data_IF_097239123748
#
_entry.id   IF_097239123748
#
_cell.length_a   1.000
_cell.length_b   1.000
_cell.length_c   1.000
_cell.angle_alpha   90.00
_cell.angle_beta   90.00
_cell.angle_gamma   90.00
#
_symmetry.space_group_name_H-M   'P 1'
#
loop_
_entity.id
_entity.type
_entity.pdbx_description
1 polymer ?
#
# COMPACT_ATOMS: atom_id res chain seq x y z
N UNK A 1 -10.41 11.96 -31.79
CA UNK A 1 -9.20 11.04 -30.82
C UNK A 1 -10.16 10.45 -29.65
N UNK A 2 -9.74 9.27 -29.53
CA UNK A 2 -10.05 8.88 -28.18
C UNK A 2 -8.70 9.43 -27.34
N UNK A 3 -9.15 9.72 -26.19
CA UNK A 3 -8.06 10.68 -25.25
C UNK A 3 -7.19 9.29 -24.42
N UNK A 4 -6.06 9.50 -23.96
CA UNK A 4 -4.93 8.56 -23.61
C UNK A 4 -4.21 9.20 -22.35
N UNK A 5 -3.98 8.30 -21.29
CA UNK A 5 -2.57 8.90 -20.18
C UNK A 5 -1.61 7.45 -20.99
N UNK A 6 -0.67 7.62 -20.51
CA UNK A 6 0.38 6.02 -20.04
C UNK A 6 0.75 6.31 -19.05
N UNK A 7 0.84 5.63 -17.91
CA UNK A 7 1.49 4.92 -17.03
C UNK A 7 2.63 4.04 -16.77
N UNK A 8 3.32 4.95 -16.38
CA UNK A 8 4.85 3.92 -16.38
C UNK A 8 5.45 3.57 -15.17
N UNK A 9 5.91 2.32 -14.48
CA UNK A 9 6.74 2.36 -13.32
C UNK A 9 7.76 1.27 -13.49
N UNK A 10 8.85 2.41 -12.30
CA UNK A 10 10.04 1.27 -11.84
C UNK A 10 10.38 1.33 -10.84
N UNK A 11 10.96 0.24 -10.48
CA UNK A 11 11.79 0.45 -8.81
C UNK A 11 12.43 1.50 -8.49
N UNK A 12 12.11 1.99 -7.89
CA UNK A 12 13.24 3.50 -7.04
C UNK A 12 14.71 3.28 -6.78
N UNK A 13 15.12 2.02 -7.21
CA UNK A 13 16.89 2.28 -7.31
C UNK A 13 17.13 2.68 -8.02
N UNK A 14 17.81 4.08 -7.66
CA UNK A 14 17.88 5.42 -8.36
C UNK A 14 19.49 5.12 -9.48
N UNK A 15 19.65 3.80 -9.78
CA UNK A 15 20.34 3.83 -10.81
C UNK A 15 19.45 4.02 -12.14
N UNK A 16 21.21 4.36 -13.40
CA UNK A 16 20.51 4.90 -14.27
C UNK A 16 19.58 4.07 -15.22
N UNK A 17 20.10 2.87 -14.64
CA UNK A 17 18.85 1.89 -14.99
C UNK A 17 17.54 1.50 -15.15
N UNK A 18 16.80 2.45 -14.01
CA UNK A 18 15.83 2.41 -13.84
C UNK A 18 15.00 3.34 -14.61
N UNK A 19 15.56 4.75 -14.85
CA UNK A 19 15.34 6.13 -15.68
C UNK A 19 15.32 5.37 -17.27
N UNK A 20 16.08 4.83 -17.74
CA UNK A 20 16.13 4.28 -19.03
C UNK A 20 14.90 3.01 -19.28
N UNK A 21 14.44 2.50 -18.28
CA UNK A 21 13.56 1.16 -18.42
C UNK A 21 12.28 2.26 -18.46
N UNK A 22 12.00 3.42 -17.55
CA UNK A 22 10.59 3.48 -17.80
C UNK A 22 10.98 4.78 -19.20
N UNK A 23 11.93 5.28 -19.69
CA UNK A 23 11.84 6.21 -21.08
C UNK A 23 11.52 4.99 -22.07
N UNK A 24 12.08 3.97 -22.04
CA UNK A 24 11.92 2.80 -23.44
C UNK A 24 10.14 2.95 -22.67
N UNK A 25 9.66 2.32 -22.04
CA UNK A 25 8.15 1.71 -21.60
C UNK A 25 6.99 3.06 -22.00
N UNK A 26 7.52 4.06 -22.06
CA UNK A 26 7.13 5.53 -22.32
C UNK A 26 7.32 5.40 -23.54
N UNK A 27 7.91 5.44 -24.66
CA UNK A 27 8.74 5.39 -25.97
C UNK A 27 7.64 4.12 -27.02
N UNK A 28 7.73 3.05 -26.04
CA UNK A 28 6.79 2.01 -27.03
C UNK A 28 5.18 2.12 -26.35
N UNK A 29 5.07 3.10 -25.41
CA UNK A 29 3.24 3.71 -25.53
C UNK A 29 3.25 4.57 -26.00
N UNK A 30 3.81 5.68 -26.75
CA UNK A 30 3.72 6.53 -27.16
C UNK A 30 3.79 6.26 -28.63
N UNK A 31 4.44 5.19 -29.35
CA UNK A 31 4.62 4.62 -30.36
C UNK A 31 3.89 3.71 -30.49
N UNK A 32 2.68 2.79 -29.69
CA UNK A 32 1.40 2.50 -29.67
C UNK A 32 0.14 3.63 -29.76
N UNK A 33 0.34 4.44 -28.81
CA UNK A 33 -0.71 5.56 -29.20
C UNK A 33 -0.90 5.86 -30.50
N UNK A 34 0.57 6.51 -30.90
CA UNK A 34 0.66 7.17 -32.38
C UNK A 34 -0.56 6.29 -33.55
N UNK A 35 0.09 4.81 -33.22
CA UNK A 35 -0.50 3.88 -34.41
C UNK A 35 -1.75 3.28 -34.06
N UNK A 36 -2.69 3.77 -32.81
CA UNK A 36 -3.80 3.47 -33.14
C UNK A 36 -4.63 4.82 -32.85
N UNK A 37 -4.23 5.88 -33.47
CA UNK A 37 -4.98 6.74 -33.09
C UNK A 37 -5.30 7.75 -31.83
N UNK A 38 -4.38 7.47 -30.58
CA UNK A 38 -5.18 7.74 -29.70
C UNK A 38 -4.57 9.10 -29.24
N UNK A 39 -5.19 10.22 -28.30
CA UNK A 39 -4.40 11.48 -28.16
C UNK A 39 -3.77 11.39 -26.82
N UNK A 40 -2.46 10.88 -26.26
CA UNK A 40 -1.49 11.14 -25.38
C UNK A 40 -1.79 12.48 -24.78
N UNK A 41 -2.76 12.66 -23.49
CA UNK A 41 -3.00 13.86 -23.07
C UNK A 41 -1.58 14.26 -22.16
N UNK A 42 -1.47 12.90 -21.32
CA UNK A 42 -0.69 13.19 -20.09
C UNK A 42 0.44 11.97 -20.04
N UNK A 43 1.11 11.97 -19.53
CA UNK A 43 2.28 10.88 -19.11
C UNK A 43 2.46 10.75 -17.78
N UNK A 44 2.54 9.31 -17.17
CA UNK A 44 2.97 9.46 -15.41
C UNK A 44 3.81 8.39 -15.20
N UNK A 45 4.89 9.03 -14.67
CA UNK A 45 6.44 7.71 -14.43
C UNK A 45 6.34 7.66 -13.33
N UNK A 46 6.39 6.62 -12.27
CA UNK A 46 6.08 6.17 -10.85
C UNK A 46 7.21 5.73 -10.48
N UNK A 47 8.04 6.46 -10.08
CA UNK A 47 9.67 5.33 -9.11
C UNK A 47 9.66 5.17 -7.69
N UNK A 48 9.10 4.13 -7.81
CA UNK A 48 8.50 3.79 -6.20
C UNK A 48 9.33 2.07 -5.90
N UNK A 49 9.45 1.87 -4.37
CA UNK A 49 10.10 0.48 -4.17
C UNK A 49 8.58 -0.18 -4.22
N UNK A 50 8.53 -1.44 -4.76
CA UNK A 50 7.53 -2.38 -4.84
C UNK A 50 7.25 -2.93 -3.85
N UNK A 51 7.23 -2.71 -2.62
CA UNK A 51 6.74 -2.87 -1.72
C UNK A 51 5.15 -1.91 -0.96
N UNK A 52 5.09 -0.99 -1.93
CA UNK A 52 4.08 -0.46 -1.17
C UNK A 52 2.56 -0.67 -2.29
N UNK A 53 1.44 -0.98 -0.85
CA UNK A 53 0.21 -1.02 -1.81
C UNK A 53 -0.48 0.07 -3.08
N UNK A 54 -1.38 -0.37 -3.66
CA UNK A 54 -1.77 0.83 -4.60
C UNK A 54 -2.04 1.86 -3.71
N UNK A 55 -3.09 1.55 -3.36
CA UNK A 55 -3.37 3.06 -2.29
C UNK A 55 -2.38 3.74 -1.70
N UNK A 56 -1.09 3.43 -1.31
CA UNK A 56 0.24 4.23 -0.86
C UNK A 56 0.98 4.85 -2.27
N UNK A 57 0.09 4.23 -2.94
CA UNK A 57 1.13 5.21 -4.47
C UNK A 57 0.23 6.41 -5.09
N UNK A 58 1.06 8.05 -4.69
CA UNK A 58 0.09 8.55 -4.39
C UNK A 58 0.57 9.19 -6.47
N UNK A 59 0.94 8.79 -7.27
CA UNK A 59 1.20 8.97 -8.95
C UNK A 59 0.12 7.94 -9.00
N UNK A 60 -0.13 6.88 -8.72
CA UNK A 60 -1.36 5.93 -9.28
C UNK A 60 -2.64 6.55 -9.06
N UNK A 61 -2.75 7.01 -7.56
CA UNK A 61 -4.09 7.73 -7.20
C UNK A 61 -3.94 8.83 -8.01
N UNK A 62 -3.46 9.40 -8.32
CA UNK A 62 -3.31 11.17 -9.56
C UNK A 62 -3.80 10.70 -10.96
N UNK A 63 -3.47 9.65 -11.23
CA UNK A 63 -3.48 9.06 -12.56
C UNK A 63 -4.79 8.75 -12.67
N UNK A 64 -5.36 7.98 -11.91
CA UNK A 64 -6.70 7.42 -11.43
C UNK A 64 -7.38 8.66 -11.79
N UNK A 65 -7.81 9.68 -10.29
CA UNK A 65 -8.40 10.77 -10.60
C UNK A 65 -8.28 11.42 -11.59
N UNK A 66 -7.25 11.80 -12.37
CA UNK A 66 -7.41 12.57 -13.32
C UNK A 66 -8.27 12.25 -14.64
N UNK A 67 -8.09 10.71 -14.86
CA UNK A 67 -8.64 9.68 -16.04
C UNK A 67 -10.22 10.20 -15.70
N UNK A 68 -10.78 9.94 -14.18
CA UNK A 68 -12.42 10.36 -13.85
C UNK A 68 -12.28 11.71 -14.14
N UNK A 69 -12.00 12.86 -13.70
CA UNK A 69 -12.23 14.68 -13.89
C UNK A 69 -11.96 14.90 -15.12
N UNK A 70 -11.36 14.05 -16.49
CA UNK A 70 -11.00 14.79 -17.60
C UNK A 70 -11.45 13.73 -18.24
N UNK A 71 -11.84 12.20 -18.36
CA UNK A 71 -13.17 11.77 -19.00
C UNK A 71 -12.08 11.22 -20.07
N UNK A 72 -11.11 10.62 -19.40
CA UNK A 72 -10.16 10.22 -20.00
C UNK A 72 -10.76 8.83 -20.57
N UNK A 73 -10.51 8.14 -21.90
CA UNK A 73 -11.36 6.85 -22.32
C UNK A 73 -9.91 5.89 -22.17
N UNK A 74 -9.17 5.94 -21.94
CA UNK A 74 -7.78 5.04 -22.19
C UNK A 74 -6.66 4.99 -21.27
N UNK A 75 -6.27 4.08 -19.83
CA UNK A 75 -4.96 4.32 -19.91
C UNK A 75 -4.07 3.24 -20.16
N UNK A 76 -2.59 3.31 -20.92
CA UNK A 76 -1.76 2.74 -21.48
C UNK A 76 -0.99 2.61 -20.49
N UNK A 77 -0.59 1.20 -20.30
CA UNK A 77 0.75 0.69 -19.43
C UNK A 77 1.51 -0.20 -19.80
N UNK A 78 2.84 -0.60 -19.89
CA UNK A 78 3.89 -1.60 -20.64
C UNK A 78 3.07 -2.62 -20.38
N UNK A 79 2.95 -3.27 -18.80
CA UNK A 79 2.14 -4.40 -18.81
C UNK A 79 1.62 -4.42 -17.36
N UNK A 80 0.84 -5.66 -17.34
CA UNK A 80 0.40 -5.52 -16.06
C UNK A 80 0.99 -5.59 -14.32
N UNK A 81 2.00 -6.03 -14.51
CA UNK A 81 2.52 -5.82 -13.35
C UNK A 81 3.29 -4.35 -12.54
N UNK A 82 2.91 -3.29 -13.63
CA UNK A 82 3.06 -1.88 -13.20
C UNK A 82 1.69 -1.22 -12.81
N UNK A 83 0.99 -1.85 -13.23
CA UNK A 83 -0.74 -1.44 -12.01
C UNK A 83 -0.48 -2.21 -10.56
N UNK A 84 0.01 -3.06 -10.50
CA UNK A 84 -0.03 -3.55 -8.93
C UNK A 84 1.35 -5.05 -8.87
N UNK A 85 1.54 -5.13 -7.98
CA UNK A 85 2.66 -6.43 -7.27
C UNK A 85 1.99 -7.11 -6.91
N UNK A 86 0.73 -7.16 -6.37
CA UNK A 86 -0.08 -8.69 -5.64
C UNK A 86 -1.17 -8.81 -6.90
N UNK A 87 -2.01 -9.60 -6.65
CA UNK A 87 -2.90 -9.81 -7.86
C UNK A 87 -4.09 -9.08 -7.47
N UNK A 88 -4.32 -9.02 -5.92
CA UNK A 88 -5.35 -8.88 -5.13
C UNK A 88 -5.77 -7.22 -5.81
N UNK A 89 -4.73 -6.57 -5.94
CA UNK A 89 -4.23 -5.14 -6.19
C UNK A 89 -4.60 -4.19 -7.53
N UNK A 90 -4.04 -5.52 -8.20
CA UNK A 90 -4.44 -5.56 -9.67
C UNK A 90 -5.59 -5.73 -10.05
N UNK A 91 -6.50 -6.43 -9.44
CA UNK A 91 -8.05 -6.89 -9.32
C UNK A 91 -8.58 -5.87 -8.94
N UNK A 92 -8.48 -5.18 -8.50
CA UNK A 92 -9.04 -4.10 -7.46
C UNK A 92 -8.74 -2.89 -8.66
N UNK A 93 -7.56 -2.60 -8.89
CA UNK A 93 -7.60 -1.15 -10.28
C UNK A 93 -8.34 -1.96 -11.27
N UNK A 94 -8.32 -2.86 -11.58
CA UNK A 94 -9.09 -3.30 -12.51
C UNK A 94 -10.40 -3.35 -12.62
N UNK A 95 -10.97 -3.94 -11.29
CA UNK A 95 -12.72 -3.40 -11.55
C UNK A 95 -13.20 -2.01 -11.17
N UNK A 96 -11.75 -0.96 -10.54
CA UNK A 96 -12.09 0.50 -10.58
C UNK A 96 -12.39 0.86 -11.99
N UNK A 97 -11.69 0.55 -12.78
CA UNK A 97 -11.46 0.99 -13.95
C UNK A 97 -12.44 0.90 -15.26
N UNK A 98 -13.06 -0.41 -14.83
CA UNK A 98 -14.54 -1.17 -15.58
C UNK A 98 -15.77 -0.27 -14.88
N UNK A 99 -15.81 -0.35 -13.49
CA UNK A 99 -16.93 0.55 -12.32
C UNK A 99 -16.85 1.92 -13.04
N UNK A 100 -15.54 2.80 -13.84
CA UNK A 100 -16.02 3.98 -13.88
C UNK A 100 -15.70 4.23 -15.48
N UNK A 101 -15.65 3.04 -16.36
CA UNK A 101 -16.24 3.11 -18.00
C UNK A 101 -14.37 3.28 -18.22
N UNK A 102 -13.31 3.55 -17.36
CA UNK A 102 -12.13 3.87 -18.23
C UNK A 102 -11.43 2.33 -18.63
N UNK A 103 -11.20 2.69 -19.97
CA UNK A 103 -10.42 1.40 -20.43
C UNK A 103 -9.09 1.27 -20.12
N UNK A 104 -8.21 0.04 -20.30
CA UNK A 104 -6.92 -0.09 -20.20
C UNK A 104 -6.41 -0.60 -20.33
N UNK A 105 -5.41 -0.45 -21.84
CA UNK A 105 -4.58 -1.68 -22.43
C UNK A 105 -3.37 -1.26 -21.97
N UNK A 106 -2.95 -3.03 -22.12
CA UNK A 106 -1.61 -3.71 -21.60
C UNK A 106 -1.02 -4.38 -22.35
N UNK A 107 0.71 -3.22 -23.24
CA UNK A 107 0.85 -3.45 -24.31
C UNK A 107 2.05 -4.44 -24.73
N UNK A 108 2.29 -5.67 -23.83
CA UNK A 108 3.35 -6.46 -23.35
C UNK A 108 2.15 -8.06 -23.49
N UNK A 109 1.03 -7.87 -22.74
CA UNK A 109 0.02 -8.84 -22.77
C UNK A 109 -0.62 -8.93 -24.23
N UNK A 110 -0.64 -7.36 -24.77
CA UNK A 110 -1.70 -7.42 -25.84
C UNK A 110 -3.14 -7.63 -25.77
N UNK A 111 -3.50 -7.01 -24.16
CA UNK A 111 -5.01 -6.76 -23.54
C UNK A 111 -5.49 -5.71 -23.54
N UNK A 112 -6.81 -5.70 -23.48
CA UNK A 112 -7.47 -4.55 -22.90
C UNK A 112 -8.52 -4.94 -21.68
N UNK A 113 -9.29 -4.02 -20.86
CA UNK A 113 -10.31 -4.10 -20.01
C UNK A 113 -11.65 -3.92 -21.03
N UNK A 114 -11.38 -3.92 -22.18
CA UNK A 114 -12.92 -3.57 -23.42
C UNK A 114 -12.40 -3.65 -24.46
N UNK A 115 -12.94 -4.39 -25.50
CA UNK A 115 -12.33 -3.83 -27.40
C UNK A 115 -14.10 -4.29 -27.14
N UNK A 116 -14.14 -3.26 -28.52
CA UNK A 116 -14.86 -2.56 -29.52
C UNK A 116 -16.25 -2.38 -28.79
N UNK A 117 -16.24 -2.01 -27.42
CA UNK A 117 -17.19 -1.55 -26.72
C UNK A 117 -17.56 -2.64 -25.81
N UNK A 118 -17.52 -4.12 -25.97
CA UNK A 118 -18.06 -5.10 -24.80
C UNK A 118 -16.93 -5.38 -24.42
N UNK A 119 -16.62 -6.26 -22.73
CA UNK A 119 -15.81 -6.52 -21.90
C UNK A 119 -14.57 -7.66 -22.57
N UNK A 120 -13.53 -7.53 -22.63
CA UNK A 120 -12.48 -8.82 -23.18
C UNK A 120 -12.67 -10.01 -22.12
N UNK A 121 -13.48 -10.94 -22.44
CA UNK A 121 -13.20 -12.32 -22.18
C UNK A 121 -12.20 -13.14 -21.65
N UNK A 122 -11.10 -12.39 -22.48
CA UNK A 122 -9.79 -13.55 -21.93
C UNK A 122 -8.87 -12.54 -20.82
N UNK A 123 -9.42 -11.13 -20.49
CA UNK A 123 -8.97 -10.45 -19.25
C UNK A 123 -9.69 -11.11 -18.57
N UNK A 124 -10.91 -11.62 -18.33
CA UNK A 124 -12.10 -12.34 -17.17
C UNK A 124 -11.45 -12.82 -17.54
N UNK A 125 -10.80 -13.91 -17.88
CA UNK A 125 -10.15 -15.41 -17.28
C UNK A 125 -8.97 -15.54 -17.10
N UNK A 126 -8.08 -14.28 -17.32
CA UNK A 126 -6.55 -14.27 -16.57
C UNK A 126 -6.95 -13.19 -15.09
N UNK A 127 -8.10 -12.89 -15.36
CA UNK A 127 -8.02 -12.28 -13.50
C UNK A 127 -8.59 -13.20 -12.91
N UNK A 128 -8.81 -14.21 -13.16
CA UNK A 128 -9.69 -15.39 -12.67
C UNK A 128 -8.70 -16.39 -11.98
N UNK A 129 -7.79 -16.56 -13.44
CA UNK A 129 -6.47 -17.11 -12.79
C UNK A 129 -5.24 -16.21 -11.60
N UNK A 130 -5.46 -14.85 -11.68
CA UNK A 130 -4.21 -14.43 -11.44
C UNK A 130 -5.16 -14.25 -9.66
N UNK A 131 -6.62 -14.43 -9.33
CA UNK A 131 -7.48 -14.22 -8.45
C UNK A 131 -7.00 -15.56 -7.62
N UNK A 132 -6.97 -16.79 -8.25
CA UNK A 132 -6.77 -18.27 -7.31
C UNK A 132 -5.12 -18.30 -7.09
N UNK A 133 -4.49 -17.64 -8.06
CA UNK A 133 -2.79 -18.08 -8.18
C UNK A 133 -2.59 -16.97 -6.35
N UNK A 134 -3.09 -15.69 -6.45
CA UNK A 134 -3.44 -15.17 -4.73
C UNK A 134 -3.89 -15.71 -3.87
N UNK A 135 -4.64 -16.31 -4.15
CA UNK A 135 -4.97 -17.10 -2.90
C UNK A 135 -4.27 -18.38 -2.26
N UNK A 136 -3.74 -19.21 -3.54
CA UNK A 136 -2.70 -20.52 -3.23
C UNK A 136 -1.51 -19.59 -2.43
N UNK A 137 -0.94 -18.33 -3.60
CA UNK A 137 0.39 -17.74 -2.31
C UNK A 137 -0.11 -17.41 -0.98
N UNK A 138 -0.98 -17.10 -0.49
CA UNK A 138 -1.75 -16.78 0.82
C UNK A 138 -1.77 -18.08 1.81
N UNK A 139 -2.34 -18.81 1.23
CA UNK A 139 -2.58 -20.15 1.67
C UNK A 139 -1.21 -20.53 2.09
N UNK A 140 0.08 -20.76 1.25
CA UNK A 140 1.18 -21.14 1.28
C UNK A 140 2.12 -20.04 2.42
N UNK A 141 1.87 -19.12 2.54
CA UNK A 141 2.84 -18.35 3.50
C UNK A 141 2.26 -18.31 4.70
N UNK A 142 0.50 -18.23 5.07
CA UNK A 142 0.10 -18.98 5.59
C UNK A 142 0.59 -20.27 6.68
N UNK A 143 0.62 -21.27 6.02
CA UNK A 143 1.08 -22.59 6.04
C UNK A 143 2.69 -22.49 6.15
N UNK A 144 3.53 -21.75 6.21
CA UNK A 144 4.97 -21.72 6.45
C UNK A 144 4.59 -20.79 7.41
N UNK A 145 4.03 -19.92 7.86
CA UNK A 145 4.11 -19.65 9.77
C UNK A 145 3.37 -20.23 10.40
N UNK A 146 2.61 -20.95 10.21
CA UNK A 146 2.36 -21.60 10.77
C UNK A 146 2.93 -22.66 11.50
N UNK A 147 3.57 -23.37 10.53
CA UNK A 147 4.29 -24.42 10.60
C UNK A 147 5.72 -23.69 11.28
N UNK A 148 6.09 -23.10 10.90
CA UNK A 148 7.46 -22.46 11.96
C UNK A 148 7.36 -22.08 13.16
N UNK A 149 5.84 -21.25 13.21
CA UNK A 149 5.33 -21.21 14.93
C UNK A 149 5.21 -22.16 15.58
N UNK A 150 4.70 -23.48 15.03
CA UNK A 150 4.81 -24.66 15.61
C UNK A 150 5.22 -25.38 16.19
N UNK A 151 6.93 -25.10 14.93
CA UNK A 151 8.53 -25.38 15.12
C UNK A 151 8.89 -24.67 16.47
N UNK A 152 8.59 -23.45 16.49
CA UNK A 152 9.46 -22.59 17.67
C UNK A 152 8.85 -22.83 18.87
N UNK A 153 7.35 -23.20 18.71
CA UNK A 153 6.73 -23.42 20.44
C UNK A 153 7.75 -25.07 20.41
N UNK A 154 7.28 -26.03 19.80
CA UNK A 154 8.30 -27.47 20.10
C UNK A 154 9.64 -27.40 20.99
N UNK A 155 10.31 -26.13 19.57
CA UNK A 155 11.71 -26.07 20.50
C UNK A 155 11.74 -24.98 21.57
N UNK A 156 10.95 -24.91 22.46
CA UNK A 156 10.37 -24.70 23.68
C UNK A 156 10.26 -22.55 24.17
N UNK A 157 10.10 -22.24 22.42
CA UNK A 157 10.15 -20.97 22.02
C UNK A 157 8.88 -20.29 22.67
N UNK A 158 8.34 -19.24 23.16
CA UNK A 158 7.30 -18.80 23.63
C UNK A 158 6.95 -17.06 22.83
N UNK A 159 5.20 -17.25 22.70
CA UNK A 159 5.13 -16.65 21.65
C UNK A 159 4.87 -15.04 22.50
N UNK A 160 5.04 -13.97 21.49
CA UNK A 160 4.79 -12.57 22.26
C UNK A 160 5.73 -12.24 23.05
N UNK A 161 5.42 -10.98 23.51
CA UNK A 161 6.40 -10.00 23.77
C UNK A 161 7.42 -10.69 24.99
N UNK A 162 8.57 -10.71 25.01
CA UNK A 162 8.99 -11.18 26.22
C UNK A 162 8.73 -10.39 27.37
N UNK A 163 8.80 -11.19 28.89
CA UNK A 163 8.37 -10.54 29.65
C UNK A 163 9.48 -9.02 30.51
N UNK A 164 9.12 -8.17 30.31
CA UNK A 164 10.05 -6.73 30.98
C UNK A 164 10.41 -6.43 29.47
N UNK A 165 9.43 -6.86 28.37
CA UNK A 165 10.50 -5.92 26.85
C UNK A 165 9.37 -4.45 26.46
N UNK A 166 10.18 -3.71 26.94
CA UNK A 166 9.73 -2.35 26.70
C UNK A 166 8.89 -1.86 27.70
N UNK A 167 9.62 -2.28 28.95
CA UNK A 167 8.90 -1.80 30.10
C UNK A 167 10.38 -0.32 30.17
N UNK A 168 9.05 0.69 30.65
CA UNK A 168 10.20 1.54 30.51
C UNK A 168 10.97 2.09 31.98
N UNK A 169 12.27 1.91 32.28
CA UNK A 169 12.69 2.27 33.52
C UNK A 169 12.10 2.97 34.17
N UNK A 170 12.75 3.58 35.69
CA UNK A 170 11.57 4.48 36.67
C UNK A 170 12.20 5.72 35.96
N UNK A 171 13.63 6.06 35.85
CA UNK A 171 13.75 7.22 35.10
C UNK A 171 13.74 7.69 33.89
N UNK A 172 13.31 6.95 32.93
CA UNK A 172 12.32 6.94 31.85
C UNK A 172 10.91 7.72 32.18
N UNK A 173 10.71 6.71 32.94
CA UNK A 173 9.19 7.58 33.25
C UNK A 173 9.25 8.60 33.58
N UNK A 174 10.15 8.59 34.83
CA UNK A 174 10.03 10.25 35.68
C UNK A 174 10.44 11.00 34.18
N UNK A 175 10.95 10.68 33.67
CA UNK A 175 11.36 11.88 32.24
C UNK A 175 10.40 12.24 31.98
N UNK A 176 9.51 11.23 31.21
CA UNK A 176 8.46 11.21 30.28
C UNK A 176 6.91 12.04 31.08
N UNK A 177 6.74 11.50 31.96
CA UNK A 177 6.07 12.28 33.59
C UNK A 177 6.06 13.36 33.88
N UNK A 178 7.15 13.89 34.33
CA UNK A 178 7.40 14.90 34.85
C UNK A 178 6.42 15.67 35.70
N UNK A 179 5.50 16.36 34.56
CA UNK A 179 4.13 16.73 35.06
C UNK A 179 3.36 16.54 35.71
N UNK A 180 3.07 15.03 35.82
CA UNK A 180 1.76 13.58 36.56
C UNK A 180 3.10 13.50 37.85
N UNK A 181 4.19 13.77 37.88
CA UNK A 181 4.65 13.43 39.06
C UNK A 181 4.52 14.42 40.16
N UNK A 182 5.07 16.14 39.48
CA UNK A 182 5.29 17.27 40.29
C UNK A 182 3.73 16.91 40.98
N UNK A 183 2.68 16.60 40.22
CA UNK A 183 1.27 17.48 40.54
C UNK A 183 1.01 16.33 41.60
N UNK A 184 1.06 15.03 41.16
CA UNK A 184 1.11 14.28 42.68
C UNK A 184 1.93 14.29 44.06
N UNK A 185 3.14 14.46 43.99
CA UNK A 185 3.95 15.28 44.80
C UNK A 185 3.23 16.48 45.58
N UNK A 186 2.59 17.70 44.98
CA UNK A 186 2.08 18.62 45.66
C UNK A 186 0.60 18.21 45.74
N UNK A 187 0.28 17.05 45.88
CA UNK A 187 -0.74 16.32 46.78
C UNK A 187 -2.18 16.25 45.89
N UNK A 188 -1.74 16.30 44.50
CA UNK A 188 -3.49 16.43 43.81
C UNK A 188 -3.98 15.38 43.47
N UNK A 189 -5.14 14.60 43.47
CA UNK A 189 -5.83 13.99 43.38
C UNK A 189 -5.32 13.37 41.96
N UNK A 190 -5.67 11.89 41.89
CA UNK A 190 -5.78 11.08 40.60
C UNK A 190 -6.63 11.75 39.66
N UNK A 191 -7.71 11.79 39.71
CA UNK A 191 -8.60 12.74 38.96
C UNK A 191 -8.33 14.30 38.42
N UNK A 192 -7.85 15.47 39.62
CA UNK A 192 -7.64 16.55 38.93
C UNK A 192 -5.93 16.36 38.38
N UNK A 193 -5.11 15.43 38.87
CA UNK A 193 -3.60 15.24 37.95
C UNK A 193 -3.85 14.91 36.45
N UNK A 194 -4.97 13.97 36.32
CA UNK A 194 -5.71 13.58 35.41
C UNK A 194 -5.91 14.91 34.41
N UNK A 195 -7.00 16.01 34.83
CA UNK A 195 -7.28 17.15 34.07
C UNK A 195 -6.75 17.61 33.49
N UNK A 196 -5.40 18.12 34.66
CA UNK A 196 -4.06 18.99 34.34
C UNK A 196 -3.73 18.73 33.37
N UNK A 197 -3.36 17.25 33.35
CA UNK A 197 -1.60 16.49 32.66
C UNK A 197 -2.45 16.01 31.15
N UNK A 198 -3.77 16.21 30.88
CA UNK A 198 -4.47 15.10 30.24
C UNK A 198 -3.83 13.60 30.01
N UNK A 199 -2.86 13.12 31.00
CA UNK A 199 -2.68 11.88 30.86
C UNK A 199 -4.24 10.95 31.68
N UNK A 200 -4.10 9.86 31.07
CA UNK A 200 -5.42 8.77 31.50
C UNK A 200 -5.52 8.59 33.26
N UNK A 201 -6.58 8.32 33.73
CA UNK A 201 -6.61 8.21 35.32
C UNK A 201 -6.11 7.11 35.60
N UNK A 202 -5.71 5.71 34.47
CA UNK A 202 -5.17 4.63 34.94
C UNK A 202 -3.64 4.59 34.73
N UNK A 203 -3.41 5.65 33.99
CA UNK A 203 -1.87 6.03 33.81
C UNK A 203 -1.61 6.93 34.89
N UNK A 204 -2.12 7.79 35.25
CA UNK A 204 -1.53 8.25 36.28
C UNK A 204 -1.29 7.48 37.70
N UNK A 205 -2.69 7.03 37.81
CA UNK A 205 -2.96 5.71 39.33
C UNK A 205 -2.16 4.79 39.47
N UNK A 206 -0.87 4.26 38.42
CA UNK A 206 -0.37 3.58 37.94
C UNK A 206 1.32 4.27 38.43
N UNK A 207 1.42 4.95 37.67
CA UNK A 207 2.47 6.38 38.04
C UNK A 207 2.82 6.56 39.70
N UNK A 208 1.37 6.78 40.14
CA UNK A 208 1.54 6.78 41.45
C UNK A 208 1.89 6.02 42.63
N UNK A 209 0.99 4.33 42.06
CA UNK A 209 1.90 3.91 42.77
C UNK A 209 3.50 2.90 42.29
N UNK A 210 4.07 3.40 41.05
CA UNK A 210 5.31 2.70 40.93
C UNK A 210 6.52 4.05 41.80
N UNK A 211 5.68 5.19 41.84
CA UNK A 211 6.35 6.46 42.57
C UNK A 211 6.42 6.02 44.30
N UNK A 212 5.46 5.48 44.77
CA UNK A 212 5.02 5.38 46.16
C UNK A 212 4.62 6.76 46.78
N UNK A 213 4.00 7.38 45.74
CA UNK A 213 2.98 9.01 45.99
C UNK A 213 1.98 9.03 46.48
#
# INVERSE_FOLDING_TARGET
MKSAIIFSRCSSSGSLEGRQDTTRQVEDLQHYAMTNHLEVIKTYEEHISGGKANKDRPLLQEALNFCMENHIDTILISELSRLGRRCDEILETIKFLKDHHINCYFLKEQLSISADGKENPYLTIMCAVLGTAAELERETIYYRLSSGRDKYIRDGGKLGKPKGAGVKTKDQLATEYKSVLKNLKAGQSVRNTSKITGVSPSTVQRLKKEFEL
#
